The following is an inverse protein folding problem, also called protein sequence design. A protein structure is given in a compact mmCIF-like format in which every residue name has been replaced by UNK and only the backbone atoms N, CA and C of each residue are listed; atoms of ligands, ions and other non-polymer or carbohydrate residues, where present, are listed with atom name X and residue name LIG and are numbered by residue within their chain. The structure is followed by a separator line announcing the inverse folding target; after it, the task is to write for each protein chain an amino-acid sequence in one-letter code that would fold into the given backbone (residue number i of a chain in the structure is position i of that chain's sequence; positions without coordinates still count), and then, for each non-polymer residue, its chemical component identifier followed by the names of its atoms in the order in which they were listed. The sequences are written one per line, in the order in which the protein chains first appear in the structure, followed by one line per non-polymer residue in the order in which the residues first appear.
data_IF_597658011793
#
_entry.id   IF_597658011793
#
_cell.length_a   1.000
_cell.length_b   1.000
_cell.length_c   1.000
_cell.angle_alpha   90.00
_cell.angle_beta   90.00
_cell.angle_gamma   90.00
#
_symmetry.space_group_name_H-M   'P 1'
#
loop_
_entity.id
_entity.type
_entity.pdbx_description
1 polymer ?
#
# COMPACT_ATOMS: atom_id res chain seq x y z
N UNK A 1 19.39 -3.74 24.36
CA UNK A 1 18.50 -4.34 24.57
C UNK A 1 17.15 -4.62 23.43
N UNK A 2 16.38 -5.61 23.01
CA UNK A 2 15.78 -6.30 22.23
C UNK A 2 14.67 -5.12 21.83
N UNK A 3 14.53 -4.39 20.78
CA UNK A 3 13.19 -3.55 20.99
C UNK A 3 11.99 -4.23 20.58
N UNK A 4 11.39 -4.20 21.26
CA UNK A 4 9.94 -4.69 21.20
C UNK A 4 8.84 -3.70 20.80
N UNK A 5 7.96 -4.22 19.43
CA UNK A 5 7.00 -3.79 18.94
C UNK A 5 5.25 -3.95 19.37
N UNK A 6 4.66 -2.74 19.45
CA UNK A 6 3.18 -3.46 19.31
C UNK A 6 2.38 -3.45 18.27
N UNK A 7 2.13 -4.28 18.06
CA UNK A 7 1.26 -5.11 16.73
C UNK A 7 -0.18 -5.09 16.74
N UNK A 8 -0.97 -4.62 16.19
CA UNK A 8 -2.30 -4.70 15.90
C UNK A 8 -2.29 -5.94 14.14
N UNK A 9 -3.03 -6.69 14.56
CA UNK A 9 -3.23 -7.73 13.47
C UNK A 9 -5.29 -7.53 12.90
N UNK A 10 -4.98 -6.93 11.59
CA UNK A 10 -6.23 -7.15 11.16
C UNK A 10 -6.77 -8.40 9.80
N UNK A 11 -6.91 -9.80 10.63
CA UNK A 11 -6.87 -10.22 9.13
C UNK A 11 -7.62 -10.46 8.17
N UNK A 12 -9.14 -9.66 9.01
CA UNK A 12 -10.64 -9.65 7.99
C UNK A 12 -10.81 -10.27 6.91
N UNK A 13 -11.51 -10.39 5.90
CA UNK A 13 -12.43 -11.38 5.13
C UNK A 13 -11.99 -11.97 4.36
N UNK A 14 -12.56 -13.19 3.88
CA UNK A 14 -11.73 -13.79 2.44
C UNK A 14 -10.41 -14.32 2.67
N UNK A 15 -9.55 -14.29 1.84
CA UNK A 15 -8.09 -14.73 1.67
C UNK A 15 -6.99 -14.08 2.77
N UNK A 16 -7.44 -12.91 3.50
CA UNK A 16 -6.66 -11.93 4.58
C UNK A 16 -6.10 -12.98 5.69
N UNK A 17 -7.47 -13.56 6.28
CA UNK A 17 -6.33 -14.58 7.62
C UNK A 17 -5.47 -15.99 6.53
N UNK A 18 -5.56 -16.22 5.53
CA UNK A 18 -4.53 -17.42 5.13
C UNK A 18 -2.81 -16.43 5.23
N UNK A 19 -2.96 -15.28 4.09
CA UNK A 19 -1.82 -14.47 3.74
C UNK A 19 -1.21 -13.93 4.88
N UNK A 20 -1.91 -13.41 6.13
CA UNK A 20 -1.44 -12.58 6.91
C UNK A 20 -0.80 -13.82 7.94
N UNK A 21 -1.82 -15.00 7.83
CA UNK A 21 -0.93 -16.31 8.73
C UNK A 21 0.87 -16.24 8.22
N UNK A 22 0.66 -16.18 6.89
CA UNK A 22 2.13 -16.14 5.97
C UNK A 22 3.22 -15.51 6.60
N UNK A 23 2.44 -13.84 6.86
CA UNK A 23 3.14 -12.83 7.08
C UNK A 23 3.72 -12.85 8.38
N UNK A 24 2.91 -13.66 9.09
CA UNK A 24 3.41 -13.15 10.65
C UNK A 24 4.47 -14.68 10.68
N UNK A 25 4.25 -15.59 10.04
CA UNK A 25 5.43 -16.78 10.14
C UNK A 25 6.90 -15.90 9.73
N UNK A 26 6.55 -15.23 8.67
CA UNK A 26 8.07 -14.68 8.22
C UNK A 26 8.11 -13.72 9.24
N UNK A 27 7.52 -13.10 9.92
CA UNK A 27 8.10 -11.86 10.88
C UNK A 27 8.46 -12.76 12.42
N UNK A 28 7.49 -14.18 12.45
CA UNK A 28 8.52 -14.82 13.04
C UNK A 28 9.89 -15.24 13.52
N UNK A 29 10.61 -15.74 12.15
CA UNK A 29 11.57 -16.21 11.69
C UNK A 29 12.23 -14.57 11.69
N UNK A 30 11.95 -13.87 11.05
CA UNK A 30 12.80 -12.51 11.15
C UNK A 30 13.27 -11.80 12.42
N UNK A 31 12.35 -11.86 13.38
CA UNK A 31 12.18 -11.39 15.02
C UNK A 31 13.19 -12.60 15.36
N UNK A 32 13.39 -13.91 15.46
CA UNK A 32 14.26 -14.81 15.69
C UNK A 32 15.62 -14.55 14.87
N UNK A 33 16.20 -14.16 13.76
CA UNK A 33 17.15 -13.70 13.05
C UNK A 33 17.81 -12.66 13.54
N UNK A 34 16.95 -11.41 13.39
CA UNK A 34 17.39 -10.14 13.42
C UNK A 34 17.48 -9.63 15.33
N UNK A 35 16.70 -10.48 16.12
CA UNK A 35 16.63 -9.81 17.93
C UNK A 35 16.21 -8.83 17.99
N UNK A 36 15.27 -8.99 17.58
CA UNK A 36 13.50 -7.63 17.78
C UNK A 36 12.55 -8.66 18.18
N UNK A 37 11.00 -7.65 18.80
CA UNK A 37 9.96 -8.98 18.74
C UNK A 37 8.82 -7.85 18.70
N UNK A 38 8.05 -8.42 18.77
CA UNK A 38 6.40 -7.72 18.56
C UNK A 38 5.66 -8.29 19.42
N UNK A 39 5.10 -7.39 20.44
CA UNK A 39 3.56 -7.81 20.80
C UNK A 39 2.63 -7.93 20.33
N UNK A 40 1.70 -8.66 19.83
CA UNK A 40 0.80 -8.54 18.52
C UNK A 40 -0.83 -8.80 19.04
N UNK A 41 -1.72 -7.99 19.21
CA UNK A 41 -2.97 -7.59 19.58
C UNK A 41 -3.74 -8.39 17.99
N UNK A 42 -4.58 -9.20 17.73
CA UNK A 42 -5.31 -9.31 17.21
C UNK A 42 -6.77 -8.70 17.52
N UNK A 43 -7.04 -7.89 16.29
CA UNK A 43 -8.45 -7.07 16.37
C UNK A 43 -9.46 -7.63 15.23
N UNK A 44 -10.66 -8.38 16.15
CA UNK A 44 -12.13 -8.62 15.26
C UNK A 44 -12.38 -7.47 13.74
N UNK A 45 -12.32 -7.88 13.06
CA UNK A 45 -13.17 -6.74 12.49
C UNK A 45 -13.36 -7.54 10.54
N UNK A 46 -14.38 -6.88 10.19
CA UNK A 46 -14.37 -7.40 8.45
C UNK A 46 -16.24 -7.83 8.68
N UNK A 47 -16.03 -8.15 7.36
CA UNK A 47 -18.23 -8.15 6.77
C UNK A 47 -18.54 -9.27 8.10
N UNK A 48 -18.09 -10.40 8.62
CA UNK A 48 -18.74 -11.39 9.34
C UNK A 48 -18.91 -10.58 10.37
N UNK A 49 -18.12 -10.03 11.29
CA UNK A 49 -18.14 -8.89 12.26
C UNK A 49 -19.35 -7.95 12.19
N UNK A 50 -19.21 -7.44 11.20
CA UNK A 50 -20.14 -6.61 11.47
C UNK A 50 -21.46 -7.12 11.17
N UNK A 51 -22.15 -8.33 10.45
CA UNK A 51 -23.12 -8.91 9.91
C UNK A 51 -23.75 -9.66 11.17
N UNK A 52 -22.83 -9.89 12.57
CA UNK A 52 -22.93 -10.43 13.79
C UNK A 52 -23.59 -8.93 14.50
N UNK A 53 -22.69 -8.11 14.63
CA UNK A 53 -23.00 -7.11 15.50
C UNK A 53 -23.37 -5.67 14.83
N UNK A 54 -23.07 -5.36 13.65
CA UNK A 54 -23.34 -4.09 13.51
C UNK A 54 -21.91 -3.41 13.54
N UNK A 55 -21.14 -3.55 14.51
CA UNK A 55 -19.60 -2.65 14.36
C UNK A 55 -18.97 -2.34 12.92
N UNK A 56 -18.76 -1.21 13.64
CA UNK A 56 -17.62 -0.37 12.23
C UNK A 56 -15.94 -0.34 12.96
N UNK A 57 -15.71 0.91 12.29
CA UNK A 57 -14.31 1.09 12.72
C UNK A 57 -14.18 2.21 14.32
N UNK A 58 -14.90 2.98 14.37
CA UNK A 58 -15.71 4.03 15.47
C UNK A 58 -15.57 2.94 16.69
N UNK A 59 -15.83 1.63 16.93
CA UNK A 59 -16.01 0.89 17.89
C UNK A 59 -14.48 0.03 18.15
N UNK A 60 -13.59 -0.50 17.40
CA UNK A 60 -12.70 -0.72 17.49
C UNK A 60 -11.39 0.36 17.25
N UNK A 61 -11.57 1.70 16.99
CA UNK A 61 -10.42 2.69 16.77
C UNK A 61 -9.52 2.57 18.43
N UNK A 62 -10.10 2.58 19.44
CA UNK A 62 -9.80 2.77 20.66
C UNK A 62 -8.41 1.88 20.84
N UNK A 63 -8.93 0.65 20.51
CA UNK A 63 -7.93 -0.87 20.56
C UNK A 63 -6.76 -0.56 19.55
N UNK A 64 -7.09 0.18 18.39
CA UNK A 64 -6.43 0.51 17.49
C UNK A 64 -4.97 1.44 17.52
N UNK A 65 -5.57 2.28 17.86
CA UNK A 65 -4.70 3.83 18.54
C UNK A 65 -3.11 3.64 19.01
N UNK A 66 -3.28 2.63 19.83
CA UNK A 66 -2.40 3.10 20.93
C UNK A 66 -1.17 1.58 20.54
N UNK A 67 -1.18 0.86 19.16
CA UNK A 67 0.00 0.33 18.45
C UNK A 67 0.82 1.11 18.05
N UNK A 68 2.30 0.50 17.48
CA UNK A 68 3.03 1.26 16.58
C UNK A 68 2.82 0.97 15.01
N UNK A 69 1.97 0.09 14.57
CA UNK A 69 1.80 -0.39 13.55
C UNK A 69 0.43 -1.28 13.65
N UNK A 70 -0.32 -0.93 11.82
CA UNK A 70 -1.50 -1.97 11.99
C UNK A 70 -0.86 -2.72 10.90
N UNK A 71 -0.45 -4.41 10.75
CA UNK A 71 -0.93 -5.31 9.99
C UNK A 71 -2.02 -5.62 9.34
N UNK A 72 -2.45 -5.52 8.10
CA UNK A 72 -4.24 -5.71 7.83
C UNK A 72 -4.10 -6.10 6.62
N UNK A 73 -5.11 -7.75 6.50
CA UNK A 73 -5.27 -8.40 5.32
C UNK A 73 -5.60 -7.80 4.19
N UNK A 74 -7.19 -8.04 4.02
CA UNK A 74 -8.28 -7.62 3.70
C UNK A 74 -9.68 -7.15 3.69
N UNK A 75 -10.75 -6.73 2.85
CA UNK A 75 -11.99 -6.40 3.62
C UNK A 75 -12.69 -6.61 2.88
N UNK A 76 -13.97 -6.95 3.13
CA UNK A 76 -15.39 -6.99 1.99
C UNK A 76 -15.50 -8.58 1.57
N UNK A 77 -17.41 -8.53 1.50
CA UNK A 77 -17.70 -9.97 1.65
C UNK A 77 -19.06 -8.87 0.61
N UNK A 78 -19.81 -9.94 -0.17
CA UNK A 78 -20.29 -9.73 -1.30
C UNK A 78 -22.26 -9.55 -0.64
N UNK A 79 -22.19 -10.29 0.82
CA UNK A 79 -22.93 -10.34 1.45
C UNK A 79 -23.57 -8.81 1.92
N UNK A 80 -22.30 -8.09 2.12
CA UNK A 80 -22.50 -6.21 2.53
C UNK A 80 -22.66 -5.82 1.40
N UNK A 81 -23.58 -4.39 2.33
CA UNK A 81 -24.26 -3.68 0.73
C UNK A 81 -22.52 -2.94 0.55
N UNK A 82 -22.44 -2.65 -0.90
CA UNK A 82 -20.84 -1.63 -1.36
C UNK A 82 -20.78 -0.70 -0.75
N UNK A 83 -19.71 -0.05 -0.12
CA UNK A 83 -19.54 1.45 0.55
C UNK A 83 -19.83 1.11 1.89
N UNK A 84 -20.60 0.09 3.14
CA UNK A 84 -20.82 0.36 4.55
C UNK A 84 -19.12 -0.25 4.80
N UNK A 85 -18.54 -1.45 4.35
CA UNK A 85 -17.02 -1.41 5.17
C UNK A 85 -16.03 -0.82 4.44
N UNK A 86 -15.88 -0.60 3.14
CA UNK A 86 -15.06 0.37 2.44
C UNK A 86 -15.71 1.93 3.04
N UNK A 87 -16.10 2.52 3.42
CA UNK A 87 -16.49 3.43 4.27
C UNK A 87 -16.59 3.81 5.53
N UNK A 88 -17.36 2.73 6.46
CA UNK A 88 -17.13 2.80 7.39
C UNK A 88 -16.63 2.18 8.18
N UNK A 89 -15.07 1.44 7.56
CA UNK A 89 -14.03 0.63 8.20
C UNK A 89 -12.83 2.01 7.45
N UNK A 90 -12.26 1.58 6.26
CA UNK A 90 -11.22 1.92 5.53
C UNK A 90 -10.77 2.64 5.66
N UNK A 91 -11.94 4.03 5.02
CA UNK A 91 -11.21 4.79 4.43
C UNK A 91 -11.99 5.81 5.70
N UNK A 92 -12.45 5.37 6.80
CA UNK A 92 -13.00 5.56 8.02
C UNK A 92 -11.65 5.78 8.84
N UNK A 93 -11.12 5.01 9.07
CA UNK A 93 -9.80 4.36 9.24
C UNK A 93 -8.46 5.16 9.20
N UNK A 94 -8.50 5.50 8.01
CA UNK A 94 -7.84 6.42 7.12
C UNK A 94 -7.94 7.55 7.84
N UNK A 95 -8.93 8.39 7.63
CA UNK A 95 -9.37 9.75 8.03
C UNK A 95 -8.81 9.90 9.79
N UNK A 96 -9.52 9.17 10.28
CA UNK A 96 -9.29 9.20 11.81
C UNK A 96 -7.89 8.76 12.28
N UNK A 97 -7.22 8.21 11.66
CA UNK A 97 -5.68 7.85 11.74
C UNK A 97 -4.98 8.99 11.47
N UNK A 98 -5.29 9.92 10.81
CA UNK A 98 -4.49 10.83 9.50
C UNK A 98 -3.27 10.13 8.63
N UNK A 99 -3.74 9.26 8.37
CA UNK A 99 -2.95 7.95 7.54
C UNK A 99 -2.93 8.55 5.84
N UNK A 100 -2.44 9.72 5.38
CA UNK A 100 -2.29 10.76 4.63
C UNK A 100 -1.67 10.29 3.63
N UNK A 101 -0.27 9.64 3.42
CA UNK A 101 -0.16 9.07 2.45
C UNK A 101 -0.27 7.47 2.07
N UNK A 102 -0.65 6.77 1.33
CA UNK A 102 -0.93 5.79 0.44
C UNK A 102 0.41 5.02 -0.38
N UNK A 103 1.32 4.72 0.35
CA UNK A 103 2.59 4.62 -0.86
C UNK A 103 2.56 2.98 -1.12
N UNK A 104 3.22 3.31 -2.38
CA UNK A 104 2.52 2.11 -3.37
C UNK A 104 3.40 1.89 -4.26
N UNK A 105 5.15 1.21 -3.83
CA UNK A 105 5.54 0.96 -5.00
C UNK A 105 5.07 -0.37 -6.18
N UNK A 106 5.69 0.25 -7.38
CA UNK A 106 5.38 -0.51 -8.78
C UNK A 106 6.85 -0.80 -8.81
N UNK A 107 6.88 -2.25 -8.80
CA UNK A 107 8.67 -2.61 -8.92
C UNK A 107 8.05 -4.22 -9.70
N UNK A 108 8.89 -4.33 -10.97
CA UNK A 108 8.84 -5.95 -11.56
C UNK A 108 9.87 -5.97 -10.91
N UNK A 109 9.84 -7.61 -10.52
CA UNK A 109 10.55 -8.23 -9.90
C UNK A 109 11.33 -9.19 -10.91
N UNK A 110 12.47 -9.86 -10.38
CA UNK A 110 13.42 -11.20 -11.38
C UNK A 110 12.16 -12.41 -11.45
N UNK A 111 11.91 -12.75 -12.62
CA UNK A 111 11.15 -13.91 -13.08
C UNK A 111 10.08 -14.13 -12.74
N UNK A 112 9.51 -12.86 -12.53
CA UNK A 112 7.84 -12.56 -12.18
C UNK A 112 7.23 -12.08 -13.50
N UNK A 113 6.22 -13.04 -14.32
CA UNK A 113 5.28 -12.79 -15.27
C UNK A 113 5.02 -10.90 -15.02
N UNK A 114 4.85 -10.45 -16.26
CA UNK A 114 4.20 -9.37 -16.74
C UNK A 114 3.15 -9.51 -17.78
N UNK A 115 2.17 -9.08 -18.20
CA UNK A 115 1.48 -8.56 -19.34
C UNK A 115 2.09 -7.63 -20.31
N UNK A 116 3.04 -6.87 -19.97
CA UNK A 116 3.71 -5.80 -20.48
C UNK A 116 4.68 -6.76 -21.47
N UNK A 117 4.82 -6.97 -22.83
CA UNK A 117 5.44 -7.26 -23.66
C UNK A 117 6.85 -6.34 -23.76
N UNK A 118 7.76 -7.13 -23.17
CA UNK A 118 9.01 -6.72 -23.73
C UNK A 118 9.79 -5.62 -22.52
N UNK A 119 8.98 -5.53 -21.31
CA UNK A 119 9.21 -4.94 -20.16
C UNK A 119 10.26 -5.53 -19.59
N UNK A 120 11.32 -5.40 -18.49
CA UNK A 120 12.06 -6.15 -17.84
C UNK A 120 12.10 -5.20 -16.80
N UNK A 121 12.56 -5.97 -15.58
CA UNK A 121 12.55 -5.39 -13.95
C UNK A 121 13.17 -4.25 -14.05
N UNK A 122 14.73 -3.48 -14.69
CA UNK A 122 15.87 -2.54 -15.12
C UNK A 122 14.63 -1.50 -15.28
N UNK A 123 13.27 -1.83 -15.98
CA UNK A 123 12.78 -0.21 -17.07
C UNK A 123 11.57 -0.33 -15.95
N UNK A 124 11.10 -1.09 -14.74
CA UNK A 124 9.83 -0.78 -13.84
C UNK A 124 10.25 -1.08 -12.64
N UNK A 125 10.44 0.63 -11.98
CA UNK A 125 10.61 0.50 -10.95
C UNK A 125 10.40 1.89 -10.22
N UNK A 126 9.00 2.24 -9.87
CA UNK A 126 8.93 4.10 -9.02
C UNK A 126 8.01 3.64 -7.70
N UNK A 127 7.59 4.35 -7.17
CA UNK A 127 6.77 4.77 -6.09
C UNK A 127 5.43 5.49 -6.56
N UNK A 128 4.20 4.93 -6.06
CA UNK A 128 3.33 6.22 -6.52
C UNK A 128 3.07 6.25 -4.94
N UNK A 129 2.88 7.75 -4.33
CA UNK A 129 2.35 8.31 -2.83
C UNK A 129 0.94 9.33 -3.34
N UNK A 130 0.07 8.49 -3.24
CA UNK A 130 -1.35 8.80 -3.17
C UNK A 130 -1.61 9.50 -1.79
N UNK A 131 -2.25 10.80 -2.22
CA UNK A 131 -3.28 11.19 -0.82
C UNK A 131 -3.89 10.27 -0.23
N UNK A 132 -4.71 10.12 0.70
CA UNK A 132 -5.12 8.90 0.83
C UNK A 132 -6.51 9.60 1.95
N UNK A 133 -6.50 10.58 2.49
CA UNK A 133 -7.28 11.38 3.45
C UNK A 133 -8.58 12.58 2.75
N UNK A 134 -8.36 12.76 1.87
CA UNK A 134 -9.29 13.88 0.86
C UNK A 134 -9.62 13.61 -0.34
N UNK A 135 -9.54 14.82 -1.66
CA UNK A 135 -10.39 14.46 -2.87
C UNK A 135 -11.52 13.93 -3.05
N UNK A 136 -11.77 13.74 -4.25
CA UNK A 136 -13.40 12.71 -4.14
C UNK A 136 -14.26 11.60 -2.78
N UNK A 137 -12.75 11.24 -2.16
CA UNK A 137 -13.03 9.97 -1.42
C UNK A 137 -13.27 10.67 -0.08
N UNK A 138 -13.59 11.87 0.62
CA UNK A 138 -13.97 12.64 1.67
C UNK A 138 -15.77 11.99 1.79
N UNK A 139 -16.57 11.67 0.22
CA UNK A 139 -17.59 11.12 0.44
C UNK A 139 -18.82 12.84 0.73
N UNK A 140 -18.55 13.48 0.38
CA UNK A 140 -19.29 15.04 0.67
C UNK A 140 -20.03 15.24 -0.65
N UNK A 141 -21.36 15.14 -0.97
CA UNK A 141 -22.32 15.34 -1.64
C UNK A 141 -23.77 15.29 -1.23
N UNK A 142 -24.42 15.16 -1.88
CA UNK A 142 -26.18 15.51 -1.93
C UNK A 142 -27.01 14.34 -3.39
N UNK A 143 -27.91 13.96 -2.76
CA UNK A 143 -29.08 14.20 -4.09
C UNK A 143 -30.10 14.60 -3.54
N UNK A 144 -30.50 15.23 -4.91
CA UNK A 144 -31.84 15.76 -5.08
C UNK A 144 -32.79 15.11 -5.64
N UNK A 145 -34.11 15.31 -5.75
CA UNK A 145 -35.27 15.05 -6.64
C UNK A 145 -34.71 13.23 -6.54
N UNK A 146 -34.30 12.30 -5.57
CA UNK A 146 -33.80 10.87 -5.64
C UNK A 146 -35.09 9.76 -6.15
N UNK A 147 -34.88 9.10 -6.76
CA UNK A 147 -36.44 8.24 -7.25
C UNK A 147 -37.40 8.78 -8.50
N UNK A 148 -36.57 9.61 -8.83
CA UNK A 148 -37.42 10.62 -9.93
C UNK A 148 -36.33 10.84 -10.94
N UNK A 149 -37.26 11.52 -12.57
CA UNK A 149 -36.69 11.32 -13.57
C UNK A 149 -35.72 12.46 -13.32
N UNK A 150 -36.17 13.16 -12.42
CA UNK A 150 -35.51 14.65 -12.49
C UNK A 150 -34.28 14.83 -11.57
N UNK A 151 -34.11 13.17 -10.89
CA UNK A 151 -32.83 12.66 -9.94
C UNK A 151 -31.60 13.86 -10.43
N UNK A 152 -30.86 14.09 -9.14
CA UNK A 152 -29.44 14.91 -9.44
C UNK A 152 -28.36 14.49 -8.62
N UNK A 153 -27.47 14.07 -8.22
CA UNK A 153 -26.49 13.74 -7.84
C UNK A 153 -25.12 14.56 -8.36
N UNK A 154 -24.79 15.33 -6.96
CA UNK A 154 -23.88 15.80 -6.81
C UNK A 154 -22.64 15.30 -5.59
N UNK A 155 -21.32 15.03 -5.98
CA UNK A 155 -20.03 14.71 -5.07
C UNK A 155 -18.99 15.86 -5.49
N UNK A 156 -18.49 15.87 -4.06
CA UNK A 156 -17.57 16.84 -4.17
C UNK A 156 -15.92 16.42 -4.24
N UNK A 157 -15.11 17.16 -4.66
CA UNK A 157 -13.81 16.75 -4.40
C UNK A 157 -13.14 17.24 -3.46
N UNK A 158 -12.61 17.51 -1.87
CA UNK A 158 -12.40 18.81 -1.59
C UNK A 158 -10.59 18.31 -1.78
N UNK A 159 -10.07 19.33 -1.33
CA UNK A 159 -8.21 19.46 -1.57
C UNK A 159 -7.90 20.71 -0.72
N UNK A 160 -7.13 20.15 0.65
CA UNK A 160 -7.00 21.20 1.40
C UNK A 160 -5.29 21.48 0.81
N UNK A 161 -4.79 22.55 0.92
CA UNK A 161 -3.49 23.16 1.09
C UNK A 161 -2.30 22.02 1.95
N UNK A 162 -3.04 22.23 3.03
CA UNK A 162 -2.57 21.46 3.81
C UNK A 162 -2.62 19.82 4.08
N UNK A 163 -3.30 18.89 3.41
CA UNK A 163 -3.68 17.90 3.00
C UNK A 163 -2.51 17.59 1.60
N UNK A 164 -2.49 18.49 0.69
CA UNK A 164 -1.74 17.94 -0.51
C UNK A 164 -0.26 18.67 0.15
N UNK A 165 0.48 19.76 1.04
CA UNK A 165 1.43 19.92 1.53
C UNK A 165 2.19 18.80 2.43
N UNK A 166 1.82 17.98 3.04
CA UNK A 166 2.15 16.90 3.97
C UNK A 166 3.03 16.13 3.02
N UNK A 167 1.99 15.27 2.08
CA UNK A 167 2.00 14.05 0.88
C UNK A 167 3.50 14.33 -0.18
N UNK A 168 3.23 15.85 -0.23
CA UNK A 168 4.14 16.61 -1.39
C UNK A 168 5.58 16.27 -0.95
N UNK A 169 5.40 17.32 0.33
CA UNK A 169 6.37 17.06 0.91
C UNK A 169 7.39 15.49 1.40
N UNK A 170 6.36 14.74 1.76
CA UNK A 170 7.28 12.92 1.82
C UNK A 170 7.56 12.79 0.83
N UNK A 171 6.39 13.01 -0.61
CA UNK A 171 7.38 12.49 -2.01
C UNK A 171 8.55 13.11 -2.40
N UNK A 172 8.69 14.81 -2.36
CA UNK A 172 9.95 15.11 -2.15
C UNK A 172 11.29 14.45 -1.54
N UNK A 173 10.73 14.60 -0.19
CA UNK A 173 11.57 13.39 0.68
C UNK A 173 12.29 12.19 0.22
N UNK A 174 10.83 11.22 -0.52
CA UNK A 174 10.79 9.64 -1.09
C UNK A 174 12.15 9.98 -2.09
N UNK A 175 11.83 11.00 -2.85
CA UNK A 175 12.34 11.49 -4.09
C UNK A 175 14.18 11.75 -3.76
N UNK A 176 14.32 12.21 -2.93
CA UNK A 176 15.90 12.32 -2.90
C UNK A 176 16.74 11.56 -2.94
N UNK A 177 16.10 10.62 -2.22
CA UNK A 177 16.93 9.04 -1.25
C UNK A 177 17.01 8.23 -2.79
N UNK A 178 15.63 9.08 -4.02
CA UNK A 178 15.80 7.83 -5.08
C UNK A 178 16.96 8.36 -6.69
N UNK A 179 16.36 8.42 -7.03
CA UNK A 179 16.61 9.20 -8.27
C UNK A 179 16.32 10.62 -8.95
N UNK A 180 15.93 10.97 -7.67
CA UNK A 180 15.58 12.06 -7.62
C UNK A 180 14.83 13.09 -8.37
N UNK A 181 13.77 12.90 -8.66
CA UNK A 181 12.64 12.75 -10.13
C UNK A 181 10.95 12.61 -9.11
N UNK A 182 10.33 13.79 -9.29
CA UNK A 182 8.94 13.83 -8.62
C UNK A 182 8.05 14.10 -9.58
N UNK A 183 6.97 13.47 -10.17
CA UNK A 183 6.20 13.84 -11.25
C UNK A 183 4.64 14.04 -10.41
N UNK A 184 4.21 15.14 -10.87
CA UNK A 184 3.01 15.16 -10.32
C UNK A 184 1.74 14.66 -11.33
N UNK A 185 0.79 13.65 -11.35
CA UNK A 185 0.06 13.16 -11.90
C UNK A 185 -1.46 13.76 -11.38
N UNK A 186 -1.84 14.29 -12.57
CA UNK A 186 -3.36 14.85 -12.21
C UNK A 186 -4.33 15.60 -13.43
N UNK A 187 -5.19 16.05 -13.02
CA UNK A 187 -6.04 16.89 -14.29
C UNK A 187 -6.13 17.89 -14.35
N UNK A 188 -5.36 18.52 -14.75
CA UNK A 188 -5.20 20.70 -14.34
C UNK A 188 -6.11 21.20 -15.34
N UNK A 189 -6.42 20.52 -16.83
CA UNK A 189 -6.97 20.93 -18.04
C UNK A 189 -8.63 21.03 -17.43
N UNK A 190 -8.44 20.44 -16.47
CA UNK A 190 -10.22 19.75 -16.54
C UNK A 190 -10.85 20.80 -15.35
N UNK A 191 -10.00 19.74 -13.92
CA UNK A 191 -10.03 20.13 -12.45
C UNK A 191 -9.23 21.56 -12.32
N UNK A 192 -9.73 22.11 -12.94
CA UNK A 192 -8.87 23.53 -12.78
C UNK A 192 -8.61 23.92 -11.35
N UNK A 193 -9.75 24.01 -10.52
CA UNK A 193 -9.56 24.76 -9.10
C UNK A 193 -8.80 23.68 -8.21
N UNK A 194 -8.70 22.28 -8.10
CA UNK A 194 -7.83 21.53 -7.69
C UNK A 194 -6.21 21.40 -7.97
N UNK A 195 -6.32 21.35 -9.51
CA UNK A 195 -5.36 21.24 -10.14
C UNK A 195 -4.51 22.29 -10.02
N UNK A 196 -5.02 23.67 -9.78
CA UNK A 196 -4.19 24.72 -9.33
C UNK A 196 -3.51 24.70 -8.29
N UNK A 197 -4.60 24.68 -7.24
CA UNK A 197 -3.69 24.24 -6.25
C UNK A 197 -2.73 23.20 -5.93
N UNK A 198 -2.84 21.79 -6.45
CA UNK A 198 -1.57 21.29 -6.29
C UNK A 198 -0.69 21.54 -7.36
N UNK A 199 -0.72 22.22 -8.50
CA UNK A 199 0.00 23.17 -8.61
C UNK A 199 1.02 23.77 -7.91
N UNK A 200 0.48 24.42 -7.50
CA UNK A 200 0.94 25.32 -6.60
C UNK A 200 1.99 25.40 -5.29
N UNK A 201 1.53 24.14 -4.86
CA UNK A 201 1.91 23.19 -3.63
C UNK A 201 3.73 22.57 -4.04
N UNK A 202 3.02 22.40 -5.31
CA UNK A 202 4.63 21.28 -5.94
C UNK A 202 5.55 22.49 -6.09
N UNK A 203 5.25 23.21 -6.91
CA UNK A 203 6.03 24.43 -6.94
C UNK A 203 6.76 25.02 -5.80
N UNK A 204 6.08 25.67 -4.61
CA UNK A 204 6.02 25.99 -3.84
C UNK A 204 7.20 25.20 -3.15
N UNK A 205 6.67 23.91 -2.94
CA UNK A 205 7.61 23.07 -2.02
C UNK A 205 8.66 22.24 -3.49
N UNK A 206 9.46 22.52 -4.21
CA UNK A 206 10.05 22.34 -5.15
C UNK A 206 11.61 23.34 -4.81
N UNK A 207 11.07 24.52 -4.09
CA UNK A 207 12.53 25.57 -3.66
C UNK A 207 13.04 25.16 -2.41
N UNK A 208 12.34 24.08 -1.85
CA UNK A 208 13.23 23.47 -0.43
C UNK A 208 14.00 22.15 -1.05
N UNK A 209 13.62 21.31 -2.30
CA UNK A 209 14.30 20.47 -2.84
C UNK A 209 14.88 20.71 -4.37
N UNK A 210 15.83 21.53 -4.52
CA UNK A 210 16.69 22.21 -5.85
C UNK A 210 17.06 20.73 -6.74
N UNK A 211 17.43 19.59 -5.11
CA UNK A 211 18.58 18.50 -6.75
C UNK A 211 16.91 17.39 -7.00
N UNK A 212 16.24 17.88 -6.87
CA UNK A 212 14.59 16.89 -7.37
C UNK A 212 14.23 17.56 -8.41
N UNK A 213 13.91 16.65 -9.50
CA UNK A 213 13.39 17.18 -11.05
C UNK A 213 12.23 16.95 -10.85
N UNK A 214 11.31 18.16 -11.25
CA UNK A 214 9.41 17.94 -11.12
C UNK A 214 9.56 18.03 -12.59
N UNK A 215 8.52 17.09 -12.48
CA UNK A 215 7.86 16.88 -14.07
C UNK A 215 5.87 16.88 -13.84
N UNK A 216 4.75 16.69 -14.46
CA UNK A 216 3.77 16.80 -14.86
C UNK A 216 2.64 15.76 -15.62
N UNK A 217 2.13 14.82 -15.52
CA UNK A 217 1.73 13.96 -16.23
C UNK A 217 -0.17 14.41 -16.29
N UNK A 218 -0.72 14.48 -17.31
CA UNK A 218 -2.11 14.23 -17.13
C UNK A 218 -2.53 12.50 -16.82
N UNK A 219 -3.76 12.33 -15.83
CA UNK A 219 -4.04 11.00 -15.26
C UNK A 219 -4.16 10.28 -16.75
N UNK A 220 -5.05 10.64 -17.79
CA UNK A 220 -4.98 9.98 -18.61
C UNK A 220 -3.50 9.43 -19.69
N UNK A 221 -2.43 10.83 -19.78
CA UNK A 221 -1.62 10.21 -20.27
C UNK A 221 -0.63 9.44 -19.62
N UNK A 222 -1.13 9.21 -17.94
CA UNK A 222 0.02 8.19 -17.18
C UNK A 222 -0.62 7.19 -17.75
N UNK A 223 -1.78 6.65 -17.63
CA UNK A 223 -2.87 5.29 -18.00
C UNK A 223 -1.95 4.98 -19.47
N UNK A 224 -1.48 5.95 -20.36
CA UNK A 224 -0.47 5.69 -21.37
C UNK A 224 0.44 5.05 -21.20
N UNK A 225 1.45 6.31 -20.42
CA UNK A 225 3.17 5.75 -20.00
C UNK A 225 3.14 4.47 -19.54
N UNK A 226 2.22 4.57 -17.97
CA UNK A 226 2.67 3.51 -17.18
C UNK A 226 2.97 2.15 -17.83
N UNK A 227 2.16 1.34 -18.75
CA UNK A 227 2.68 0.12 -19.94
C UNK A 227 3.45 0.62 -21.43
N UNK A 228 4.21 1.87 -21.22
CA UNK A 228 4.63 1.90 -22.40
C UNK A 228 6.42 2.20 -22.09
N UNK A 229 5.89 2.91 -21.43
CA UNK A 229 7.60 3.46 -20.64
C UNK A 229 7.85 3.96 -19.28
N UNK A 230 7.11 2.88 -18.29
CA UNK A 230 7.36 2.76 -16.84
C UNK A 230 8.85 3.42 -16.30
N UNK A 231 9.88 3.15 -17.00
CA UNK A 231 11.11 4.43 -16.33
C UNK A 231 11.09 5.11 -16.76
N UNK A 232 10.18 6.06 -16.99
CA UNK A 232 10.02 7.77 -17.21
C UNK A 232 10.20 8.11 -15.96
N UNK A 233 9.07 7.23 -14.94
CA UNK A 233 8.52 8.27 -13.52
C UNK A 233 10.01 7.17 -12.66
N UNK A 234 9.55 7.92 -11.12
CA UNK A 234 10.48 7.63 -9.86
C UNK A 234 9.55 7.56 -8.89
N UNK A 235 9.23 8.58 -8.59
CA UNK A 235 8.19 9.15 -7.53
C UNK A 235 6.96 9.77 -8.33
N UNK A 236 6.02 9.29 -7.71
CA UNK A 236 4.62 10.41 -8.85
C UNK A 236 3.81 10.21 -7.57
N UNK A 237 3.38 11.47 -7.43
CA UNK A 237 2.22 12.34 -6.36
C UNK A 237 1.26 12.40 -7.09
N UNK A 238 0.01 12.58 -6.47
CA UNK A 238 -1.18 12.33 -6.97
C UNK A 238 -2.64 12.43 -6.00
N UNK A 239 -3.60 12.48 -6.20
CA UNK A 239 -5.33 13.26 -5.47
C UNK A 239 -5.44 11.60 -5.46
N UNK A 240 -6.34 11.62 -4.64
CA UNK A 240 -6.67 10.01 -3.95
C UNK A 240 -7.32 9.28 -4.98
N UNK A 241 -8.31 9.71 -5.86
CA UNK A 241 -9.12 8.81 -6.85
C UNK A 241 -8.31 8.64 -8.18
N UNK A 242 -7.17 9.30 -8.18
CA UNK A 242 -6.40 9.29 -9.88
C UNK A 242 -5.17 8.18 -9.11
N UNK A 243 -4.89 8.23 -7.94
CA UNK A 243 -4.19 7.53 -7.09
C UNK A 243 -4.50 6.26 -7.20
N UNK A 244 -6.03 5.60 -6.58
CA UNK A 244 -7.00 4.91 -6.73
C UNK A 244 -6.99 4.12 -8.25
N UNK A 245 -6.49 4.60 -8.92
CA UNK A 245 -6.40 4.35 -10.41
C UNK A 245 -5.59 3.85 -11.07
N UNK A 246 -4.33 4.67 -10.66
CA UNK A 246 -3.07 4.55 -12.02
C UNK A 246 -2.08 3.70 -10.45
N UNK A 247 -2.12 2.88 -9.13
CA UNK A 247 -1.75 2.17 -8.58
C UNK A 247 -2.14 0.82 -9.22
N UNK A 248 -3.36 0.44 -9.35
CA UNK A 248 -4.08 -0.19 -9.16
C UNK A 248 -3.39 -0.95 -11.18
N UNK A 249 -3.26 0.06 -12.11
CA UNK A 249 -2.90 -0.31 -13.24
C UNK A 249 -1.24 -0.53 -12.81
N UNK A 250 -0.78 0.49 -11.94
CA UNK A 250 0.93 -0.24 -11.71
C UNK A 250 0.66 -1.32 -11.44
N UNK A 251 -0.02 -2.21 -10.13
CA UNK A 251 0.15 -3.53 -9.98
C UNK A 251 -0.32 -4.35 -11.13
N UNK A 252 -1.34 -4.05 -11.99
CA UNK A 252 -1.15 -5.26 -13.20
C UNK A 252 0.53 -5.42 -14.25
N UNK A 253 0.91 -3.99 -13.99
CA UNK A 253 2.07 -3.88 -14.73
C UNK A 253 3.00 -4.73 -14.13
N UNK A 254 3.23 -4.97 -13.32
CA UNK A 254 4.33 -5.21 -12.20
C UNK A 254 4.05 -7.22 -11.62
N UNK A 255 3.03 -7.60 -12.57
CA UNK A 255 2.86 -9.03 -12.28
C UNK A 255 1.82 -8.96 -11.37
N UNK A 256 0.62 -8.36 -11.14
CA UNK A 256 -0.89 -8.50 -10.72
C UNK A 256 -0.70 -7.49 -9.29
N UNK A 257 -2.08 -8.15 -8.98
CA UNK A 257 -2.56 -7.79 -7.49
C UNK A 257 -2.00 -8.82 -6.21
N UNK A 258 -1.58 -9.85 -6.89
CA UNK A 258 -1.09 -10.91 -5.51
C UNK A 258 0.32 -10.28 -5.31
N UNK A 259 1.02 -9.36 -6.48
CA UNK A 259 2.34 -8.96 -5.42
C UNK A 259 2.49 -7.44 -5.19
N UNK A 260 1.28 -7.18 -5.52
CA UNK A 260 1.17 -5.65 -4.78
C UNK A 260 0.55 -4.90 -3.63
N UNK A 261 1.72 -4.51 -3.19
CA UNK A 261 1.43 -4.02 -1.53
C UNK A 261 1.44 -2.50 -1.20
N UNK A 262 0.97 -2.45 -0.32
CA UNK A 262 0.52 -0.88 0.59
C UNK A 262 1.25 -0.29 1.44
N UNK A 263 1.25 1.10 2.19
CA UNK A 263 1.61 1.20 3.42
C UNK A 263 1.06 2.67 3.42
N UNK A 264 -0.08 2.96 4.64
CA UNK A 264 -0.75 3.78 4.52
C UNK A 264 0.00 4.31 5.79
N UNK A 265 0.62 5.57 5.84
CA UNK A 265 1.63 5.90 6.45
C UNK A 265 0.66 7.53 7.36
N UNK A 266 0.41 7.31 8.60
CA UNK A 266 0.43 8.53 9.49
C UNK A 266 1.68 9.20 9.62
N UNK A 267 2.11 10.54 8.80
CA UNK A 267 3.28 11.02 9.05
C UNK A 267 3.94 11.93 9.86
N UNK A 268 2.70 12.10 11.09
CA UNK A 268 3.07 12.76 11.54
C UNK A 268 3.02 12.12 13.52
N UNK A 269 2.98 10.66 13.49
CA UNK A 269 3.40 9.60 14.18
C UNK A 269 1.85 9.38 15.41
N UNK A 270 1.14 10.18 15.24
CA UNK A 270 -0.16 10.84 16.45
C UNK A 270 -0.77 9.78 16.05
N UNK A 271 -0.99 8.29 15.44
CA UNK A 271 -1.25 7.05 15.13
C UNK A 271 -0.87 6.25 14.44
N UNK A 272 -1.40 4.80 14.54
CA UNK A 272 -0.59 3.97 13.84
C UNK A 272 -0.42 3.89 12.00
N UNK A 273 0.83 3.77 11.56
CA UNK A 273 0.36 3.63 10.19
C UNK A 273 0.06 1.83 10.00
N UNK A 274 -0.95 1.27 8.66
CA UNK A 274 -1.52 0.98 8.64
C UNK A 274 -0.25 -0.18 7.23
N UNK A 275 -0.39 -0.86 6.83
CA UNK A 275 0.39 -1.97 6.02
C UNK A 275 -0.64 -3.21 5.09
N UNK A 276 -0.80 -3.11 4.26
CA UNK A 276 -1.91 -3.84 3.57
C UNK A 276 -1.47 -4.13 1.91
N UNK A 277 -1.83 -5.56 1.80
CA UNK A 277 -1.58 -5.75 0.19
C UNK A 277 -2.66 -5.03 -0.17
N UNK A 278 -2.59 -4.84 -1.79
CA UNK A 278 -3.68 -4.16 -2.43
C UNK A 278 -4.88 -4.73 -2.88
N UNK A 279 -4.50 -6.23 -2.79
CA UNK A 279 -5.85 -6.72 -3.68
C UNK A 279 -6.74 -6.94 -2.22
N UNK A 280 -8.11 -7.72 -3.10
CA UNK A 280 -9.24 -7.77 -2.18
C UNK A 280 -9.24 -8.52 -1.61
N UNK A 281 -10.55 -9.10 -0.91
CA UNK A 281 -10.44 -10.74 0.00
C UNK A 281 -10.64 -11.74 -0.97
N UNK A 282 -11.03 -11.78 -2.30
CA UNK A 282 -11.11 -12.71 -3.43
C UNK A 282 -11.81 -14.05 -2.49
N UNK A 283 -13.12 -13.82 -2.14
CA UNK A 283 -13.91 -14.98 -1.63
C UNK A 283 -14.36 -16.38 -2.57
N UNK A 284 -13.79 -16.07 -4.01
CA UNK A 284 -13.70 -17.04 -4.89
C UNK A 284 -12.60 -18.50 -4.55
N UNK A 285 -11.59 -17.77 -4.23
CA UNK A 285 -10.37 -18.65 -3.62
C UNK A 285 -9.98 -18.70 -2.13
N UNK A 286 -10.62 -17.95 -1.58
CA UNK A 286 -10.41 -18.40 0.01
C UNK A 286 -10.47 -20.10 0.67
N UNK A 287 -10.18 -20.01 1.50
CA UNK A 287 -10.29 -21.27 2.28
C UNK A 287 -8.93 -22.57 1.21
N UNK A 288 -9.01 -22.36 -0.22
CA UNK A 288 -8.06 -23.01 -1.08
C UNK A 288 -6.74 -23.23 -1.03
N UNK A 289 -6.14 -22.65 -0.38
CA UNK A 289 -4.77 -22.57 -0.13
C UNK A 289 -4.38 -22.12 -1.55
N UNK A 290 -5.21 -21.41 -1.91
CA UNK A 290 -4.82 -20.08 -3.73
C UNK A 290 -4.48 -18.89 -3.57
N UNK A 291 -4.19 -18.34 -2.58
CA UNK A 291 -3.35 -16.96 -2.42
C UNK A 291 -2.12 -17.00 -2.69
N UNK A 292 -2.11 -16.01 -3.16
CA UNK A 292 -0.42 -16.02 -3.37
C UNK A 292 0.00 -15.07 -2.10
N UNK A 293 0.74 -15.34 -0.97
CA UNK A 293 1.03 -14.33 0.02
C UNK A 293 1.87 -13.29 -0.02
N UNK A 294 2.43 -13.32 -1.08
CA UNK A 294 3.76 -12.22 -1.22
C UNK A 294 3.24 -10.79 -0.75
N UNK A 295 2.19 -10.30 -1.52
CA UNK A 295 1.54 -9.04 -1.38
C UNK A 295 1.45 -8.85 0.17
N UNK A 296 0.99 -9.74 1.13
CA UNK A 296 1.12 -9.67 2.61
C UNK A 296 2.59 -9.41 3.26
N UNK A 297 3.34 -10.59 2.43
CA UNK A 297 4.61 -10.13 3.33
C UNK A 297 5.54 -9.10 3.09
N UNK A 298 5.43 -8.79 1.49
CA UNK A 298 6.10 -7.51 0.87
C UNK A 298 5.48 -5.95 2.09
N UNK A 299 4.27 -6.30 2.04
CA UNK A 299 4.06 -5.40 2.96
C UNK A 299 3.79 -5.23 4.42
N UNK A 300 4.20 -6.99 5.03
CA UNK A 300 5.48 -6.59 6.32
C UNK A 300 6.81 -5.94 6.25
N UNK A 301 7.47 -5.95 4.89
CA UNK A 301 8.71 -5.88 4.45
C UNK A 301 8.95 -3.92 4.63
N UNK A 302 7.69 -3.79 4.20
CA UNK A 302 7.16 -2.15 4.10
C UNK A 302 6.73 -1.87 5.67
N UNK A 303 6.66 -2.42 6.68
CA UNK A 303 5.97 -2.57 7.86
C UNK A 303 7.45 -2.50 8.87
N UNK A 304 8.35 -3.19 8.86
CA UNK A 304 9.61 -3.28 9.33
C UNK A 304 10.39 -2.44 8.59
N UNK A 305 10.68 -2.24 7.81
CA UNK A 305 11.33 -0.42 7.61
C UNK A 305 10.81 0.77 8.05
N UNK A 306 9.27 0.52 8.11
CA UNK A 306 8.33 1.73 9.17
C UNK A 306 9.03 1.97 10.32
N UNK A 307 9.04 0.30 10.62
CA UNK A 307 9.50 0.46 12.67
C UNK A 307 11.02 0.24 12.58
N UNK A 308 12.16 0.25 11.85
CA UNK A 308 13.53 0.90 11.90
C UNK A 308 13.87 -0.35 11.74
N UNK A 309 13.69 -1.49 11.13
CA UNK A 309 14.17 -3.14 11.52
C UNK A 309 14.55 -3.10 10.08
N UNK A 310 15.44 -1.80 9.01
CA UNK A 310 15.55 -1.67 7.88
C UNK A 310 16.38 -3.18 7.49
N UNK A 311 17.35 -3.56 8.62
CA UNK A 311 18.06 -5.34 7.58
C UNK A 311 16.75 -6.32 7.46
N UNK A 312 15.63 -6.56 8.82
CA UNK A 312 15.31 -7.19 8.92
C UNK A 312 13.89 -7.39 6.87
N UNK A 313 13.68 -6.24 7.28
CA UNK A 313 12.52 -5.96 6.27
C UNK A 313 13.44 -5.98 5.08
N UNK A 314 14.75 -5.93 4.46
CA UNK A 314 15.88 -6.15 3.32
C UNK A 314 15.50 -7.65 3.33
N UNK A 315 15.44 -8.37 3.92
CA UNK A 315 15.70 -9.78 4.01
C UNK A 315 13.98 -10.36 3.48
N UNK A 316 13.17 -10.01 4.21
CA UNK A 316 12.06 -10.74 3.49
C UNK A 316 11.97 -9.87 2.79
N UNK A 317 12.29 -9.06 2.06
CA UNK A 317 11.77 -8.60 0.97
C UNK A 317 12.66 -9.36 -0.35
N UNK A 318 14.24 -9.27 0.00
CA UNK A 318 14.85 -10.39 -1.00
C UNK A 318 14.44 -12.09 -0.58
N UNK A 319 14.03 -12.49 0.10
CA UNK A 319 13.33 -13.97 0.32
C UNK A 319 11.96 -13.99 -0.28
N UNK A 320 11.37 -12.68 -0.48
CA UNK A 320 10.15 -13.37 -0.98
C UNK A 320 10.03 -12.91 -2.71
N UNK A 321 11.32 -11.94 -2.88
CA UNK A 321 11.38 -12.17 -4.37
C UNK A 321 11.94 -13.55 -4.80
N UNK A 322 12.80 -14.10 -4.37
CA UNK A 322 13.34 -15.08 -4.46
C UNK A 322 12.11 -16.51 -4.84
N UNK A 323 11.40 -16.33 -4.02
CA UNK A 323 10.07 -17.55 -4.09
C UNK A 323 9.15 -16.46 -5.22
N UNK A 324 9.32 -15.84 -5.12
CA UNK A 324 7.87 -15.29 -6.25
C UNK A 324 8.25 -16.02 -7.96
N UNK A 325 9.87 -15.34 -8.51
CA UNK A 325 10.41 -15.74 -9.46
C UNK A 325 10.31 -16.92 -9.98
N UNK A 326 10.08 -18.00 -9.14
CA UNK A 326 9.98 -19.48 -9.40
C UNK A 326 8.60 -19.86 -9.13
N UNK A 327 7.67 -19.09 -8.78
CA UNK A 327 6.75 -19.42 -8.85
C UNK A 327 6.01 -19.36 -10.58
N UNK A 328 5.10 -21.01 -10.99
CA UNK A 328 4.81 -20.89 -12.39
C UNK A 328 3.62 -20.23 -12.80
N UNK A 329 3.22 -19.87 -11.74
CA UNK A 329 1.73 -19.08 -11.65
C UNK A 329 1.77 -17.82 -10.44
N UNK A 330 1.20 -17.20 -10.23
CA UNK A 330 0.86 -16.22 -9.49
C UNK A 330 -0.11 -15.97 -8.40
N UNK A 331 -1.15 -17.19 -8.43
CA UNK A 331 -2.72 -17.32 -7.87
C UNK A 331 -2.91 -18.59 -8.26
N UNK A 332 -3.85 -19.02 -7.67
CA UNK A 332 -4.52 -20.66 -8.00
C UNK A 332 -3.89 -21.72 -8.12
N UNK A 333 -4.45 -23.33 -8.27
CA UNK A 333 -3.78 -24.46 -8.31
C UNK A 333 -2.50 -24.42 -9.40
N UNK A 334 -2.29 -23.45 -10.19
CA UNK A 334 -1.07 -23.46 -11.01
C UNK A 334 0.05 -22.65 -10.62
N UNK A 335 0.09 -22.36 -9.32
CA UNK A 335 1.07 -21.83 -8.37
C UNK A 335 2.07 -23.17 -7.61
N UNK A 336 1.45 -24.16 -7.82
CA UNK A 336 2.44 -25.66 -7.74
C UNK A 336 2.70 -25.31 -6.39
N UNK A 337 2.45 -24.22 -5.23
CA UNK A 337 2.50 -24.61 -4.02
C UNK A 337 1.35 -23.98 -3.63
N UNK A 338 1.23 -24.36 -2.25
CA UNK A 338 -0.33 -24.15 -1.79
C UNK A 338 0.20 -22.79 -0.68
N UNK A 339 -0.46 -21.59 -0.52
CA UNK A 339 -0.08 -20.64 0.41
C UNK A 339 1.04 -20.57 1.24
N UNK A 340 0.34 -21.64 1.94
CA UNK A 340 1.28 -21.69 3.49
C UNK A 340 2.60 -22.55 2.93
N UNK A 341 2.69 -23.37 2.03
CA UNK A 341 3.46 -23.49 1.66
C UNK A 341 4.57 -22.29 0.79
N UNK A 342 4.28 -21.54 0.16
CA UNK A 342 4.85 -20.51 -0.19
C UNK A 342 5.61 -19.28 1.07
N UNK A 343 4.77 -19.55 2.25
CA UNK A 343 4.65 -18.34 3.17
C UNK A 343 6.07 -19.35 4.19
N UNK A 344 6.04 -20.27 4.19
CA UNK A 344 7.09 -21.47 5.02
C UNK A 344 8.03 -21.50 4.28
N UNK A 345 8.03 -21.61 3.02
CA UNK A 345 9.34 -21.40 2.20
C UNK A 345 10.39 -19.97 2.05
N UNK A 346 9.33 -18.91 1.99
CA UNK A 346 10.08 -17.57 2.58
C UNK A 346 10.78 -17.42 3.68
N UNK A 347 9.47 -17.89 5.08
CA UNK A 347 10.23 -17.41 6.08
C UNK A 347 11.45 -18.71 6.28
N UNK A 348 11.70 -19.74 5.99
CA UNK A 348 12.81 -20.54 6.05
C UNK A 348 14.44 -19.73 5.60
N UNK A 349 13.84 -19.26 4.09
CA UNK A 349 15.27 -18.60 3.56
C UNK A 349 15.69 -17.30 4.46
N UNK A 350 14.38 -16.27 5.01
CA UNK A 350 14.61 -15.64 6.10
C UNK A 350 15.96 -15.67 7.28
N UNK A 351 15.34 -17.41 7.68
CA UNK A 351 15.73 -18.03 8.69
C UNK A 351 17.23 -18.44 8.68
N UNK A 352 17.20 -18.77 7.41
CA UNK A 352 18.65 -19.85 7.20
C UNK A 352 19.95 -19.00 6.36
N UNK A 353 19.46 -17.38 6.11
CA UNK A 353 20.63 -16.59 5.90
C UNK A 353 20.92 -17.06 4.31
N UNK A 354 19.95 -17.61 3.93
CA UNK A 354 19.85 -18.24 2.39
C UNK A 354 19.33 -17.10 1.26
N UNK A 355 18.97 -15.88 1.75
CA UNK A 355 18.24 -14.68 0.60
C UNK A 355 19.17 -14.20 -0.07
N UNK A 356 18.93 -14.13 -1.49
CA UNK A 356 19.82 -13.42 -2.44
C UNK A 356 19.69 -11.63 -2.90
N UNK A 357 19.89 -11.20 -2.10
CA UNK A 357 19.82 -9.75 -1.79
C UNK A 357 20.09 -9.30 -3.37
N UNK A 358 21.09 -9.42 -3.93
CA UNK A 358 21.38 -9.11 -5.44
C UNK A 358 20.21 -9.09 -6.58
N UNK A 359 18.66 -9.47 -6.06
CA UNK A 359 17.64 -9.54 -6.59
C UNK A 359 16.49 -8.04 -6.05
N UNK A 360 17.38 -7.54 -5.52
CA UNK A 360 16.26 -5.66 -4.83
C UNK A 360 17.54 -5.02 -4.46
N UNK A 361 18.49 -4.40 -5.57
CA UNK A 361 19.37 -3.80 -5.23
C UNK A 361 19.30 -2.54 -4.82
N UNK A 362 18.15 -1.92 -5.17
CA UNK A 362 17.70 -0.38 -4.66
C UNK A 362 16.39 -0.03 -4.11
N UNK A 363 16.23 -1.42 -2.71
CA UNK A 363 15.35 -1.78 -2.10
C UNK A 363 14.74 0.01 -1.55
N UNK A 364 13.46 0.47 -1.37
CA UNK A 364 12.72 1.33 -0.93
C UNK A 364 13.11 1.27 0.81
N UNK A 365 13.00 -0.09 0.98
CA UNK A 365 13.15 -0.47 2.91
C UNK A 365 13.63 0.73 3.27
N UNK A 366 14.80 0.57 2.42
CA UNK A 366 16.11 1.67 3.33
C UNK A 366 15.63 2.88 3.28
N UNK A 367 15.09 3.42 2.88
CA UNK A 367 14.47 4.72 2.30
C UNK A 367 13.39 5.10 3.34
N UNK A 368 12.64 4.43 3.39
CA UNK A 368 11.34 4.32 4.14
C UNK A 368 11.50 4.39 5.72
N UNK A 369 12.78 3.46 5.94
CA UNK A 369 13.51 3.55 7.29
C UNK A 369 13.96 4.85 7.81
N UNK A 370 14.55 5.95 6.67
CA UNK A 370 14.86 7.27 7.20
C UNK A 370 14.05 8.17 7.14
N UNK A 371 12.82 7.96 7.06
CA UNK A 371 11.64 8.95 6.53
C UNK A 371 10.61 8.77 7.67
N UNK A 372 10.82 7.66 8.56
CA UNK A 372 9.25 7.19 9.41
C UNK A 372 10.15 8.04 10.61
N UNK A 373 8.77 8.09 11.27
CA UNK A 373 8.70 9.57 12.55
C UNK A 373 9.46 9.34 13.48
N UNK A 374 10.37 10.28 14.25
CA UNK A 374 10.88 9.78 15.06
C UNK A 374 9.85 8.67 16.36
N UNK A 375 9.97 7.82 17.42
CA UNK A 375 9.67 7.80 18.47
C UNK A 375 10.27 8.54 19.47
N UNK A 376 8.66 9.16 19.93
CA UNK A 376 9.23 10.66 21.08
C UNK A 376 9.10 9.91 22.22
#
# INVERSE_FOLDING_TARGET
MTNRYSLAVLPGDGIGPEVVGCALDVLDAAEARFGFGTDRTEITAGAQHYLATGELFAEVQDALRGHDAILFGSMGDPAVTPGILERGFILEMRQRFQQAANVRPVRLYPGVPTPIAGLTPERCEMVIVRENTEGAYVGSGSTVHAGTPNAVAMQESLNTRAGIERVVDFAFRLALGRRKKLTLCHKTNILVAAGQLWQEVVADLSARYPEVETDYVHVDAMCFHLPLTPERFDVVVTDNLFGDIITDLGAVIQGGLGVATSANLNLDGTAPSMFEAIHGSAPDIAGKGWANPSGAILSLALLLGHLGEGEAARAVEAATVQVLGELPALAGAEMGMSTSEVGARIAALVRDAATDATLVPDSLLGQLATLAPSRG
#
